data_IF_932559612305
#
_entry.id   IF_932559612305
#
_cell.length_a   1.000
_cell.length_b   1.000
_cell.length_c   1.000
_cell.angle_alpha   90.00
_cell.angle_beta   90.00
_cell.angle_gamma   90.00
#
_symmetry.space_group_name_H-M   'P 1'
#
loop_
_entity.id
_entity.type
_entity.pdbx_description
1 polymer ?
#
# COMPACT_ATOMS: atom_id res chain seq x y z
N UNK A 1 -47.36 -49.33 -53.51
CA UNK A 1 -46.43 -48.70 -52.95
C UNK A 1 -47.17 -47.10 -52.16
N UNK A 2 -47.12 -47.15 -50.88
CA UNK A 2 -47.88 -46.03 -50.11
C UNK A 2 -46.10 -45.42 -49.73
N UNK A 3 -46.43 -44.30 -50.02
CA UNK A 3 -45.77 -43.36 -49.12
C UNK A 3 -46.41 -42.46 -48.31
N UNK A 4 -45.62 -42.75 -47.17
CA UNK A 4 -46.02 -42.13 -45.60
C UNK A 4 -44.68 -40.72 -45.77
N UNK A 5 -45.83 -39.20 -45.99
CA UNK A 5 -45.07 -38.19 -45.68
C UNK A 5 -45.41 -38.42 -44.36
N UNK A 6 -43.74 -38.41 -43.34
CA UNK A 6 -43.46 -37.96 -42.22
C UNK A 6 -43.53 -36.32 -41.80
N UNK A 7 -44.37 -35.98 -41.53
CA UNK A 7 -44.44 -33.93 -40.92
C UNK A 7 -43.52 -34.11 -40.00
N UNK A 8 -42.33 -34.35 -39.81
CA UNK A 8 -41.81 -33.60 -38.67
C UNK A 8 -41.82 -31.87 -38.31
N UNK A 9 -42.54 -31.90 -37.40
CA UNK A 9 -42.99 -30.87 -36.92
C UNK A 9 -42.07 -30.25 -35.90
N UNK A 10 -41.11 -29.27 -36.34
CA UNK A 10 -39.82 -28.53 -35.67
C UNK A 10 -40.33 -27.45 -34.95
N UNK A 11 -40.64 -27.50 -33.75
CA UNK A 11 -41.33 -26.71 -32.22
C UNK A 11 -39.46 -26.14 -31.93
N UNK A 12 -39.57 -25.51 -32.70
CA UNK A 12 -38.97 -23.66 -32.17
C UNK A 12 -38.96 -23.42 -30.96
N UNK A 13 -38.58 -23.90 -29.58
CA UNK A 13 -38.68 -23.82 -28.78
C UNK A 13 -37.69 -22.10 -27.99
N UNK A 14 -37.91 -20.82 -28.30
CA UNK A 14 -37.59 -20.14 -28.14
C UNK A 14 -36.98 -19.69 -26.49
N UNK A 15 -36.07 -20.50 -26.52
CA UNK A 15 -35.21 -19.81 -25.09
C UNK A 15 -35.32 -18.17 -24.91
N UNK A 16 -36.41 -17.69 -24.24
CA UNK A 16 -36.15 -16.03 -23.92
C UNK A 16 -35.22 -16.16 -22.36
N UNK A 17 -33.60 -16.35 -22.46
CA UNK A 17 -32.84 -16.15 -22.09
C UNK A 17 -33.20 -14.63 -21.19
N UNK A 18 -34.37 -14.43 -20.37
CA UNK A 18 -34.01 -13.75 -19.13
C UNK A 18 -32.53 -13.11 -18.60
N UNK A 19 -31.61 -12.86 -19.35
CA UNK A 19 -30.56 -12.72 -18.58
C UNK A 19 -31.27 -11.31 -17.55
N UNK A 20 -31.18 -12.00 -16.27
CA UNK A 20 -31.29 -11.22 -15.21
C UNK A 20 -29.84 -10.25 -14.93
N UNK A 21 -29.67 -9.50 -15.62
CA UNK A 21 -28.61 -8.64 -15.74
C UNK A 21 -28.38 -8.54 -14.15
N UNK A 22 -27.51 -9.20 -13.35
CA UNK A 22 -26.99 -9.39 -12.15
C UNK A 22 -26.33 -7.71 -11.61
N UNK A 23 -27.35 -6.85 -11.25
CA UNK A 23 -26.27 -5.93 -11.11
C UNK A 23 -25.32 -5.73 -9.75
N UNK A 24 -23.95 -5.63 -10.30
CA UNK A 24 -23.03 -5.82 -9.64
C UNK A 24 -22.79 -4.60 -8.94
N UNK A 25 -23.37 -4.91 -7.76
CA UNK A 25 -23.10 -3.33 -6.73
C UNK A 25 -21.70 -2.69 -7.11
N UNK A 26 -21.49 -1.77 -7.36
CA UNK A 26 -19.99 -1.09 -7.77
C UNK A 26 -19.54 -0.89 -6.13
N UNK A 27 -18.23 -1.76 -6.06
CA UNK A 27 -17.63 -1.53 -4.68
C UNK A 27 -17.09 -0.50 -4.57
N UNK A 28 -17.71 0.44 -3.12
CA UNK A 28 -17.08 1.95 -2.97
C UNK A 28 -16.06 1.65 -1.85
N UNK A 29 -15.56 2.59 -1.69
CA UNK A 29 -14.49 3.10 -0.53
C UNK A 29 -15.16 2.21 0.86
N UNK A 30 -16.28 2.39 1.11
CA UNK A 30 -17.75 2.42 2.21
C UNK A 30 -17.58 0.90 2.29
N UNK A 31 -17.20 0.03 1.86
CA UNK A 31 -17.25 -1.56 1.88
C UNK A 31 -15.52 -1.85 1.78
N UNK A 32 -15.03 -1.33 1.76
CA UNK A 32 -12.97 -1.88 1.71
C UNK A 32 -13.48 -0.63 3.62
N UNK A 33 -13.31 -0.34 3.65
CA UNK A 33 -14.10 0.58 5.15
C UNK A 33 -14.39 -0.54 6.12
N UNK A 34 -16.15 -1.63 5.73
CA UNK A 34 -16.37 -1.99 6.40
C UNK A 34 -15.63 -3.33 6.94
N UNK A 35 -14.66 -3.69 6.07
CA UNK A 35 -14.14 -4.95 5.48
C UNK A 35 -12.31 -4.78 6.57
N UNK A 36 -12.31 -3.03 6.71
CA UNK A 36 -11.34 -3.00 7.49
C UNK A 36 -11.60 -2.63 8.80
N UNK A 37 -12.69 -1.95 9.10
CA UNK A 37 -13.53 -2.10 10.71
C UNK A 37 -13.78 -3.44 11.11
N UNK A 38 -14.18 -4.78 10.32
CA UNK A 38 -14.24 -6.24 10.79
C UNK A 38 -12.93 -6.53 10.50
N UNK A 39 -11.63 -6.59 10.21
CA UNK A 39 -10.51 -6.86 10.22
C UNK A 39 -10.15 -6.06 11.90
N UNK A 40 -10.21 -5.10 12.16
CA UNK A 40 -10.34 -4.28 13.22
C UNK A 40 -10.26 -5.09 14.36
N UNK A 41 -11.78 -4.99 14.45
CA UNK A 41 -12.54 -5.30 15.69
C UNK A 41 -12.18 -6.62 16.06
N UNK A 42 -11.96 -7.71 14.84
CA UNK A 42 -11.05 -9.06 14.82
C UNK A 42 -9.22 -9.23 15.40
N UNK A 43 -8.83 -7.86 15.51
CA UNK A 43 -7.76 -7.28 15.85
C UNK A 43 -7.79 -7.37 17.40
N UNK A 44 -8.95 -6.86 17.52
CA UNK A 44 -9.22 -6.14 19.15
C UNK A 44 -9.62 -7.25 20.33
N UNK A 45 -9.99 -8.57 19.32
CA UNK A 45 -10.36 -9.63 20.10
C UNK A 45 -8.98 -10.04 20.65
N UNK A 46 -8.23 -10.33 19.31
CA UNK A 46 -6.67 -10.73 19.75
C UNK A 46 -5.87 -9.99 20.74
N UNK A 47 -6.10 -9.15 20.55
CA UNK A 47 -5.13 -7.92 21.81
C UNK A 47 -5.77 -8.29 23.45
N UNK A 48 -7.35 -8.53 23.47
CA UNK A 48 -7.66 -8.90 24.79
C UNK A 48 -7.46 -10.33 25.24
N UNK A 49 -7.25 -11.02 24.05
CA UNK A 49 -7.19 -12.51 24.58
C UNK A 49 -5.80 -12.38 25.09
N UNK A 50 -5.43 -11.70 24.81
CA UNK A 50 -3.59 -11.11 24.83
C UNK A 50 -3.50 -10.44 26.54
N UNK A 51 -4.44 -9.88 26.91
CA UNK A 51 -4.63 -8.71 28.27
C UNK A 51 -3.93 -7.82 27.50
N UNK A 52 -3.55 -7.11 26.52
CA UNK A 52 -3.45 -5.97 25.85
C UNK A 52 -4.15 -5.17 25.83
N UNK A 53 -4.35 -4.08 26.46
CA UNK A 53 -5.47 -3.14 26.72
C UNK A 53 -5.49 -1.97 26.48
N UNK A 54 -3.80 -1.61 26.12
CA UNK A 54 -3.20 0.01 25.90
C UNK A 54 -2.41 -0.09 24.46
N UNK A 55 -2.59 0.05 23.35
CA UNK A 55 -2.32 -0.01 21.80
C UNK A 55 -1.97 1.44 21.85
N UNK A 56 -1.07 1.88 21.77
CA UNK A 56 -0.18 3.69 21.51
C UNK A 56 -0.94 4.09 20.10
N UNK A 57 -2.06 4.28 19.38
CA UNK A 57 -2.50 4.77 17.94
C UNK A 57 -1.58 5.81 17.50
N UNK A 58 -1.23 6.19 16.70
CA UNK A 58 -1.13 7.43 15.54
C UNK A 58 -1.80 8.39 15.85
N UNK A 59 -2.19 9.88 16.45
CA UNK A 59 -2.56 10.48 16.36
C UNK A 59 -2.90 11.65 15.23
N UNK A 60 -1.83 11.93 13.98
CA UNK A 60 -1.41 11.98 12.88
C UNK A 60 -2.93 11.52 11.92
N UNK A 61 -3.42 11.92 11.54
CA UNK A 61 -3.99 11.71 9.97
C UNK A 61 -3.62 12.10 8.75
N UNK A 62 -3.38 11.80 7.99
CA UNK A 62 -3.35 12.00 6.55
C UNK A 62 -4.55 12.71 5.76
N UNK A 63 -4.63 13.02 4.26
CA UNK A 63 -5.76 13.78 3.71
C UNK A 63 -5.25 13.54 2.22
N UNK A 64 -6.75 13.08 1.64
CA UNK A 64 -6.87 13.39 0.07
C UNK A 64 -5.75 12.12 -0.53
N UNK A 65 -6.08 11.24 0.32
CA UNK A 65 -5.49 9.66 -0.21
C UNK A 65 -6.39 9.18 -1.22
N UNK A 66 -6.08 8.49 -2.14
CA UNK A 66 -6.48 7.47 -3.03
C UNK A 66 -6.22 5.87 -2.68
N UNK A 67 -7.00 4.73 -3.22
CA UNK A 67 -7.20 3.62 -3.31
C UNK A 67 -5.53 2.81 -3.15
N UNK A 68 -4.53 3.69 -3.70
CA UNK A 68 -3.34 2.89 -3.69
C UNK A 68 -2.38 2.93 -2.51
N UNK A 69 -2.87 3.99 -1.45
CA UNK A 69 -2.33 4.23 -0.66
C UNK A 69 -2.82 3.20 0.48
N UNK A 70 -4.54 3.14 0.53
CA UNK A 70 -4.77 2.04 1.31
C UNK A 70 -4.18 1.03 0.73
N UNK A 71 -4.11 0.04 0.00
CA UNK A 71 -3.82 -0.94 -0.76
C UNK A 71 -2.17 -1.52 0.26
N UNK A 72 -1.63 -0.29 -0.17
CA UNK A 72 -0.19 -0.09 0.23
C UNK A 72 0.12 -0.52 1.61
N UNK A 73 -1.17 0.08 2.54
CA UNK A 73 -0.91 0.12 4.04
C UNK A 73 -1.56 -1.15 4.63
N UNK A 74 -2.28 -2.28 3.75
CA UNK A 74 -2.41 -3.47 3.65
C UNK A 74 -1.67 -4.72 3.26
N UNK A 75 -0.86 -4.17 2.58
CA UNK A 75 0.28 -5.09 2.30
C UNK A 75 1.49 -4.80 3.31
N UNK A 76 1.60 -3.94 4.31
CA UNK A 76 2.32 -4.11 5.53
C UNK A 76 1.59 -4.22 6.50
N UNK A 77 0.22 -4.64 6.39
CA UNK A 77 -0.86 -5.69 7.14
C UNK A 77 -0.64 -6.70 7.31
N UNK A 78 -0.83 -7.47 5.87
CA UNK A 78 -0.35 -8.42 5.81
C UNK A 78 1.11 -9.15 6.03
N UNK A 79 2.10 -7.91 5.46
CA UNK A 79 3.70 -8.62 6.26
C UNK A 79 4.17 -8.44 7.55
N UNK A 80 2.82 -7.95 8.46
CA UNK A 80 2.86 -7.93 9.94
C UNK A 80 2.15 -9.41 10.21
N UNK A 81 1.26 -9.77 9.76
CA UNK A 81 0.21 -10.74 9.90
C UNK A 81 1.09 -12.01 9.80
N UNK A 82 1.88 -12.12 8.75
CA UNK A 82 3.31 -13.32 8.35
C UNK A 82 3.97 -13.35 9.30
N UNK A 83 4.36 -12.50 10.23
CA UNK A 83 5.76 -12.14 11.29
C UNK A 83 4.70 -12.77 12.35
N UNK A 84 3.69 -12.43 13.02
CA UNK A 84 2.54 -12.69 13.80
C UNK A 84 2.60 -13.98 13.87
N UNK A 85 1.89 -14.87 12.08
CA UNK A 85 1.44 -16.40 11.80
C UNK A 85 3.14 -17.22 12.54
N UNK A 86 3.87 -16.77 12.04
CA UNK A 86 5.55 -17.23 11.92
C UNK A 86 5.32 -17.48 13.78
N UNK A 87 5.48 -16.42 14.37
CA UNK A 87 5.87 -16.54 15.84
C UNK A 87 4.57 -17.48 16.71
N UNK A 88 3.57 -17.25 16.08
CA UNK A 88 2.60 -18.24 16.48
C UNK A 88 2.73 -19.63 15.65
N UNK A 89 3.46 -20.08 15.29
CA UNK A 89 4.13 -21.45 14.28
C UNK A 89 2.91 -22.05 13.89
N UNK A 90 2.02 -21.02 13.15
CA UNK A 90 1.03 -21.12 12.18
C UNK A 90 1.66 -21.32 11.14
N UNK A 91 0.94 -21.52 9.96
CA UNK A 91 1.55 -21.65 8.24
C UNK A 91 1.24 -20.30 7.88
N UNK A 92 2.33 -19.46 7.76
CA UNK A 92 1.99 -18.18 7.00
C UNK A 92 1.48 -17.84 5.88
N UNK A 93 1.02 -16.85 5.57
CA UNK A 93 0.38 -16.78 4.36
C UNK A 93 1.16 -16.50 3.35
N UNK A 94 0.59 -16.23 2.10
CA UNK A 94 1.45 -16.02 0.66
C UNK A 94 1.62 -14.37 0.84
N UNK A 95 2.90 -13.85 0.34
CA UNK A 95 3.17 -12.73 0.44
C UNK A 95 2.36 -12.13 -0.17
N UNK A 96 2.33 -10.41 -0.50
CA UNK A 96 1.42 -10.05 -1.43
C UNK A 96 2.40 -9.00 -1.58
N UNK A 97 2.59 -8.28 -3.11
CA UNK A 97 3.88 -7.16 -3.29
C UNK A 97 2.75 -6.77 -4.42
N UNK A 98 3.10 -4.69 -3.97
CA UNK A 98 2.42 -3.85 -4.93
C UNK A 98 3.03 -3.79 -6.26
N UNK A 99 2.47 -4.15 -7.07
CA UNK A 99 2.58 -3.78 -8.83
C UNK A 99 2.00 -2.75 -9.13
N UNK A 100 2.45 -1.80 -10.12
CA UNK A 100 1.59 -0.53 -11.17
C UNK A 100 0.35 -1.05 -11.72
N UNK A 101 -0.30 -0.49 -11.02
CA UNK A 101 -1.31 -0.83 -11.87
C UNK A 101 -2.40 0.62 -11.20
N UNK A 102 -3.89 0.56 -11.71
CA UNK A 102 -4.72 1.55 -11.19
C UNK A 102 -5.38 1.09 -10.46
N UNK A 103 -5.52 1.06 -9.27
CA UNK A 103 -6.09 0.61 -7.64
C UNK A 103 -7.46 1.10 -7.64
N UNK A 104 -8.64 0.27 -7.43
CA UNK A 104 -9.82 0.19 -7.14
C UNK A 104 -10.34 0.11 -5.58
N UNK A 105 -11.52 0.76 -5.30
CA UNK A 105 -11.90 0.47 -4.18
C UNK A 105 -11.88 -1.28 -3.80
N UNK A 106 -12.58 -2.06 -5.18
CA UNK A 106 -12.62 -3.42 -4.86
C UNK A 106 -11.20 -4.40 -4.62
N UNK A 107 -9.75 -3.37 -5.33
CA UNK A 107 -8.36 -4.28 -4.96
C UNK A 107 -8.34 -4.19 -3.39
N UNK A 108 -8.91 -3.07 -2.62
CA UNK A 108 -8.51 -2.68 -1.46
C UNK A 108 -9.51 -3.21 -0.48
N UNK A 109 -10.86 -3.69 -1.23
CA UNK A 109 -11.91 -4.67 -0.62
C UNK A 109 -11.09 -5.91 -0.17
N UNK A 110 -10.51 -6.61 -1.07
CA UNK A 110 -10.36 -8.00 -1.81
C UNK A 110 -8.77 -8.16 -1.06
N UNK A 111 -7.64 -7.17 -0.61
CA UNK A 111 -6.76 -7.45 0.23
C UNK A 111 -7.68 -7.53 1.68
N UNK A 112 -8.45 -6.15 2.28
CA UNK A 112 -9.30 -6.41 3.12
C UNK A 112 -9.77 -7.63 4.00
N UNK A 113 -10.40 -8.16 2.54
CA UNK A 113 -11.02 -9.97 3.04
C UNK A 113 -10.18 -10.99 3.56
N UNK A 114 -8.67 -10.79 2.74
CA UNK A 114 -7.77 -11.83 2.98
C UNK A 114 -7.14 -11.59 4.36
N UNK A 115 -6.60 -10.29 4.73
CA UNK A 115 -6.81 -9.85 6.27
C UNK A 115 -7.41 -10.02 7.24
N UNK A 116 -8.97 -10.49 6.70
CA UNK A 116 -9.62 -10.60 8.02
C UNK A 116 -10.22 -12.58 8.05
N UNK A 117 -10.00 -12.89 6.62
CA UNK A 117 -9.59 -14.38 6.41
C UNK A 117 -8.57 -15.00 7.68
N UNK A 118 -7.33 -13.91 7.74
CA UNK A 118 -6.11 -14.61 8.26
C UNK A 118 -6.31 -14.01 9.71
N UNK A 119 -6.93 -13.05 10.38
CA UNK A 119 -6.93 -12.86 11.39
C UNK A 119 -8.47 -13.40 12.38
N UNK A 120 -9.18 -14.07 11.40
CA UNK A 120 -10.38 -14.96 12.26
C UNK A 120 -9.11 -16.26 12.27
N UNK A 121 -8.23 -17.22 11.02
CA UNK A 121 -7.42 -18.09 11.35
C UNK A 121 -6.44 -18.29 12.52
N UNK A 122 -6.13 -17.20 12.84
CA UNK A 122 -5.57 -16.81 14.14
C UNK A 122 -6.78 -16.73 15.50
N UNK A 123 -7.27 -16.41 15.29
CA UNK A 123 -8.55 -16.58 16.51
C UNK A 123 -9.04 -18.09 16.73
N UNK A 124 -9.29 -18.54 15.71
CA UNK A 124 -9.45 -20.06 15.72
C UNK A 124 -8.62 -20.77 16.36
N UNK A 125 -7.03 -20.79 15.97
CA UNK A 125 -5.97 -21.31 16.46
C UNK A 125 -5.95 -20.83 18.19
N UNK A 126 -6.31 -20.07 18.40
CA UNK A 126 -6.23 -19.52 20.03
C UNK A 126 -7.22 -19.68 20.49
N UNK A 127 -8.94 -20.70 20.12
CA UNK A 127 -9.53 -21.03 20.56
C UNK A 127 -11.15 -20.04 21.08
N UNK A 128 -10.65 -18.90 20.09
CA UNK A 128 -11.86 -17.64 20.30
C UNK A 128 -13.01 -17.92 19.80
N UNK A 129 -13.76 -18.09 20.20
CA UNK A 129 -15.55 -18.66 19.87
C UNK A 129 -15.98 -17.28 18.87
N UNK A 130 -15.79 -16.36 19.45
CA UNK A 130 -17.16 -15.41 19.22
C UNK A 130 -16.35 -14.51 18.54
N UNK A 131 -15.53 -14.75 17.41
CA UNK A 131 -15.33 -13.74 16.32
C UNK A 131 -16.28 -13.00 15.40
N UNK A 132 -16.25 -11.47 15.28
CA UNK A 132 -17.31 -10.50 14.68
C UNK A 132 -17.22 -11.47 12.99
N UNK A 133 -18.32 -11.60 12.92
CA UNK A 133 -18.58 -11.91 11.22
C UNK A 133 -19.66 -11.35 10.57
N UNK A 134 -20.05 -10.10 11.33
CA UNK A 134 -21.56 -8.83 10.82
C UNK A 134 -20.45 -7.91 9.93
N UNK A 135 -20.98 -8.09 9.13
CA UNK A 135 -20.09 -6.75 7.93
C UNK A 135 -21.19 -5.06 8.23
N UNK A 136 -20.69 -4.41 8.87
CA UNK A 136 -21.13 -3.13 9.33
C UNK A 136 -21.28 -2.44 7.94
N UNK A 137 -22.84 -1.64 7.61
CA UNK A 137 -23.14 -1.01 6.52
C UNK A 137 -21.91 0.62 6.94
N UNK A 138 -21.39 1.45 5.63
CA UNK A 138 -20.79 2.45 6.04
C UNK A 138 -21.72 3.58 5.23
N UNK A 139 -21.47 4.34 4.95
CA UNK A 139 -21.82 5.59 4.10
C UNK A 139 -20.90 6.63 3.89
N UNK A 140 -20.79 6.95 2.70
CA UNK A 140 -19.79 8.55 2.53
C UNK A 140 -18.70 8.25 2.38
N UNK A 141 -17.97 6.91 2.76
CA UNK A 141 -16.35 7.17 3.18
C UNK A 141 -15.45 7.45 2.34
N UNK A 142 -14.25 8.04 2.57
CA UNK A 142 -13.23 7.82 1.53
C UNK A 142 -12.40 7.11 1.73
N UNK A 143 -11.18 7.07 0.36
CA UNK A 143 -10.32 6.05 0.36
C UNK A 143 -9.11 6.46 1.79
N UNK A 144 -8.96 7.85 2.30
CA UNK A 144 -8.55 8.46 3.44
C UNK A 144 -9.08 7.84 4.66
N UNK A 145 -10.29 7.76 4.74
CA UNK A 145 -10.47 7.00 6.61
C UNK A 145 -10.40 5.51 6.24
N UNK A 146 -10.87 4.88 5.14
CA UNK A 146 -10.16 3.14 4.80
C UNK A 146 -8.27 3.25 5.54
N UNK A 147 -7.83 4.03 5.16
CA UNK A 147 -6.34 4.21 5.01
C UNK A 147 -6.37 4.46 6.81
N UNK A 148 -6.83 5.39 7.22
CA UNK A 148 -6.77 5.91 8.84
C UNK A 148 -7.18 4.53 9.70
N UNK A 149 -8.52 3.48 9.28
CA UNK A 149 -8.77 2.25 10.17
C UNK A 149 -7.17 1.17 9.51
N UNK A 150 -7.30 1.29 8.25
CA UNK A 150 -5.83 -0.22 8.04
C UNK A 150 -4.65 0.86 8.66
N UNK A 151 -4.41 1.71 8.86
CA UNK A 151 -3.57 2.31 10.00
C UNK A 151 -3.46 1.86 11.40
N UNK A 152 -4.57 2.01 11.83
CA UNK A 152 -5.13 1.70 12.97
C UNK A 152 -4.83 0.17 13.57
N UNK A 153 -5.52 -0.70 12.32
CA UNK A 153 -5.12 -2.16 12.05
C UNK A 153 -3.77 -2.13 12.26
N UNK A 154 -3.15 -2.01 11.57
CA UNK A 154 -1.34 -2.15 11.51
C UNK A 154 -0.48 -2.04 12.89
N UNK A 155 -0.99 -0.95 13.50
CA UNK A 155 -0.20 -0.77 14.85
C UNK A 155 -0.87 -2.01 15.76
N UNK A 156 -2.25 -2.59 15.99
CA UNK A 156 -2.91 -3.43 16.51
C UNK A 156 -1.86 -4.75 16.46
N UNK A 157 -2.09 -4.87 14.97
CA UNK A 157 -1.02 -6.61 14.24
C UNK A 157 0.04 -6.56 14.71
N UNK A 158 1.16 -5.00 14.70
CA UNK A 158 2.40 -5.11 15.19
C UNK A 158 2.46 -5.37 16.59
N UNK A 159 1.35 -4.65 17.44
CA UNK A 159 1.86 -5.13 18.90
C UNK A 159 1.54 -6.23 19.40
N UNK A 160 0.52 -7.28 18.86
CA UNK A 160 0.41 -8.48 18.72
C UNK A 160 1.49 -9.17 18.17
N UNK A 161 2.71 -8.99 17.25
CA UNK A 161 3.88 -9.69 16.69
C UNK A 161 4.40 -8.95 17.37
N UNK A 162 4.59 -8.76 18.62
CA UNK A 162 5.54 -7.88 19.69
C UNK A 162 6.52 -6.90 19.17
N UNK A 163 6.06 -5.80 17.77
CA UNK A 163 6.78 -5.17 18.03
C UNK A 163 5.94 -3.65 17.67
N UNK A 164 6.45 -3.50 19.21
CA UNK A 164 6.02 -2.00 20.00
C UNK A 164 6.28 -0.88 19.02
N UNK A 165 7.32 -0.77 18.43
CA UNK A 165 7.76 0.50 17.82
C UNK A 165 8.52 0.69 16.41
N UNK A 166 8.35 1.17 15.97
CA UNK A 166 8.79 1.44 14.43
C UNK A 166 10.01 1.83 14.71
N UNK A 167 11.22 0.96 14.04
CA UNK A 167 12.45 1.74 14.14
C UNK A 167 13.25 2.34 12.79
N UNK A 168 14.46 2.85 12.77
CA UNK A 168 14.68 3.58 11.41
C UNK A 168 15.32 2.73 10.87
N UNK A 169 15.49 1.65 11.52
CA UNK A 169 15.93 0.49 10.38
C UNK A 169 14.71 -0.18 9.48
N UNK A 170 13.44 -0.30 10.06
CA UNK A 170 12.36 -0.51 8.97
C UNK A 170 11.61 0.90 8.39
N UNK A 171 11.96 1.96 8.30
CA UNK A 171 12.15 3.42 7.69
C UNK A 171 13.44 3.49 6.73
N UNK A 172 14.50 2.82 7.19
CA UNK A 172 15.67 3.10 6.19
C UNK A 172 15.40 1.82 5.24
N UNK A 173 14.85 0.27 5.29
CA UNK A 173 14.24 -0.55 4.41
C UNK A 173 13.28 -0.01 3.18
N UNK A 174 12.52 0.88 4.25
CA UNK A 174 11.26 1.24 2.87
C UNK A 174 11.82 2.00 1.82
N UNK A 175 12.60 2.90 2.81
CA UNK A 175 13.13 3.98 1.63
C UNK A 175 14.78 3.28 0.47
N UNK A 176 15.06 2.48 0.65
CA UNK A 176 15.36 1.47 -0.14
C UNK A 176 14.91 0.96 -1.29
N UNK A 177 14.00 0.47 -0.48
CA UNK A 177 12.50 0.06 -1.78
C UNK A 177 12.44 1.10 -2.92
N UNK A 178 11.69 2.56 -1.79
CA UNK A 178 11.38 3.95 -2.87
C UNK A 178 13.13 3.91 -3.50
N UNK A 179 14.28 3.56 -3.25
CA UNK A 179 15.08 4.52 -4.33
C UNK A 179 15.08 3.04 -5.49
N UNK A 180 15.18 1.90 -5.17
CA UNK A 180 15.06 0.76 -6.24
C UNK A 180 14.08 0.74 -6.87
N UNK A 181 12.86 1.59 -6.48
CA UNK A 181 11.52 1.69 -7.64
C UNK A 181 11.69 3.00 -8.83
N UNK A 182 12.56 3.99 -8.07
CA UNK A 182 13.54 5.00 -8.65
C UNK A 182 14.07 4.75 -9.62
N UNK A 183 15.03 3.82 -9.63
CA UNK A 183 16.00 3.17 -10.23
C UNK A 183 15.43 2.42 -10.98
N UNK A 184 13.99 2.11 -11.51
CA UNK A 184 13.43 1.11 -12.41
C UNK A 184 13.12 1.95 -12.97
N UNK A 185 12.17 3.04 -12.91
CA UNK A 185 12.10 3.93 -13.41
C UNK A 185 12.97 4.68 -14.63
N UNK A 186 13.88 5.16 -13.68
CA UNK A 186 15.48 5.48 -15.01
C UNK A 186 15.65 4.77 -15.37
N UNK A 187 16.02 3.42 -15.04
CA UNK A 187 16.75 2.25 -16.45
C UNK A 187 15.23 2.07 -17.47
N UNK A 188 14.05 2.38 -17.13
CA UNK A 188 13.28 2.14 -18.23
C UNK A 188 13.38 3.45 -19.25
N UNK A 189 13.60 4.88 -18.69
CA UNK A 189 13.56 5.78 -19.68
C UNK A 189 15.21 6.01 -20.23
N UNK A 190 16.36 5.58 -19.40
CA UNK A 190 17.41 5.15 -20.26
C UNK A 190 18.04 3.91 -19.84
N UNK A 191 18.17 3.24 -20.67
CA UNK A 191 18.73 1.97 -20.24
C UNK A 191 19.85 1.22 -20.17
N UNK A 192 20.88 2.89 -20.91
CA UNK A 192 22.15 2.73 -20.75
C UNK A 192 22.90 3.13 -19.29
N UNK A 193 21.67 3.35 -18.51
CA UNK A 193 22.00 4.04 -16.90
C UNK A 193 22.58 4.73 -16.81
N UNK A 194 22.84 5.78 -17.70
CA UNK A 194 23.72 7.00 -17.46
C UNK A 194 23.57 8.34 -16.16
N UNK A 195 22.30 7.61 -15.72
CA UNK A 195 21.33 8.40 -14.20
C UNK A 195 23.14 7.99 -13.02
N UNK A 196 23.20 8.83 -12.72
CA UNK A 196 24.48 8.76 -10.97
C UNK A 196 23.57 8.38 -9.74
N UNK A 197 24.83 7.49 -9.10
CA UNK A 197 24.08 7.00 -7.69
C UNK A 197 25.02 7.73 -6.82
N UNK A 198 25.83 8.21 -6.98
CA UNK A 198 26.89 9.19 -6.11
C UNK A 198 25.98 9.99 -5.26
N UNK A 199 24.94 9.74 -4.12
CA UNK A 199 24.14 10.69 -3.41
C UNK A 199 25.30 11.79 -2.36
N UNK A 200 24.95 13.18 -2.22
CA UNK A 200 25.72 14.06 -1.27
C UNK A 200 26.44 13.15 -0.20
N UNK A 201 27.68 13.06 0.09
CA UNK A 201 28.23 12.95 1.19
C UNK A 201 28.14 13.45 2.24
N UNK A 202 27.70 14.34 2.82
CA UNK A 202 28.15 15.11 3.58
C UNK A 202 26.01 15.20 4.50
N UNK A 203 26.29 14.31 5.47
CA UNK A 203 24.42 14.30 6.38
C UNK A 203 25.18 14.02 7.80
N UNK A 204 24.20 15.31 8.03
CA UNK A 204 24.89 15.15 9.95
C UNK A 204 24.69 14.17 10.51
N UNK A 205 25.15 13.37 11.98
CA UNK A 205 24.90 12.70 12.36
C UNK A 205 23.63 12.82 13.46
N UNK A 206 23.25 13.63 13.13
CA UNK A 206 22.37 14.02 14.63
C UNK A 206 21.18 14.54 14.52
N UNK A 207 20.53 13.59 12.94
CA UNK A 207 19.08 13.65 13.18
C UNK A 207 18.59 13.39 13.28
N UNK A 208 17.31 13.76 13.89
CA UNK A 208 15.40 13.83 14.05
C UNK A 208 14.95 13.50 13.09
N UNK A 209 13.56 12.03 13.66
CA UNK A 209 13.03 11.57 12.21
C UNK A 209 11.90 13.13 11.84
N UNK A 210 11.94 14.08 12.56
CA UNK A 210 11.20 14.99 12.16
C UNK A 210 11.76 15.43 10.84
N UNK A 211 12.86 15.50 10.72
CA UNK A 211 14.33 15.93 9.52
C UNK A 211 13.91 14.87 8.28
N UNK A 212 14.11 13.68 8.59
CA UNK A 212 13.44 12.96 7.93
C UNK A 212 11.94 12.84 7.37
N UNK A 213 11.04 12.92 7.73
CA UNK A 213 9.67 13.48 7.72
C UNK A 213 9.43 14.44 6.48
N UNK A 214 10.60 15.59 6.77
CA UNK A 214 10.59 16.70 6.00
C UNK A 214 11.37 16.69 4.48
N UNK A 215 12.15 15.87 4.39
CA UNK A 215 12.15 14.94 3.14
C UNK A 215 11.68 14.19 2.85
N UNK A 216 10.63 13.60 2.91
CA UNK A 216 9.72 12.72 2.64
C UNK A 216 8.57 13.59 2.02
N UNK A 217 8.13 14.71 2.24
CA UNK A 217 7.53 15.69 1.90
C UNK A 217 7.64 15.67 0.88
N UNK A 218 9.40 16.80 0.75
CA UNK A 218 9.78 17.14 -0.57
C UNK A 218 10.03 15.94 -1.55
N UNK A 219 9.88 14.95 -1.11
CA UNK A 219 10.46 13.64 -2.09
C UNK A 219 8.55 13.93 -2.95
N UNK A 220 7.41 13.77 -1.73
CA UNK A 220 6.18 13.72 -2.39
C UNK A 220 5.89 15.08 -3.09
N UNK A 221 6.41 15.96 -3.31
CA UNK A 221 6.39 17.27 -4.06
C UNK A 221 6.86 16.94 -5.16
N UNK A 222 8.40 15.96 -5.19
CA UNK A 222 8.91 16.04 -6.75
C UNK A 222 8.32 15.01 -7.64
N UNK A 223 7.77 13.85 -6.82
CA UNK A 223 7.00 12.93 -7.40
C UNK A 223 5.65 13.44 -7.86
N UNK A 224 5.12 14.69 -7.30
CA UNK A 224 3.95 15.38 -8.26
C UNK A 224 4.46 16.14 -9.30
N UNK A 225 5.81 17.54 -9.15
CA UNK A 225 5.90 17.58 -10.03
C UNK A 225 6.48 16.74 -11.63
N UNK A 226 6.92 15.59 -10.97
CA UNK A 226 7.29 14.76 -12.41
C UNK A 226 5.55 14.13 -13.06
N UNK A 227 4.78 14.04 -12.07
CA UNK A 227 3.15 13.49 -12.40
C UNK A 227 2.74 14.55 -13.53
N UNK A 228 3.02 15.65 -12.63
CA UNK A 228 2.22 16.86 -14.00
C UNK A 228 2.83 17.08 -15.28
N UNK A 229 4.31 16.37 -15.36
CA UNK A 229 4.70 16.27 -16.69
C UNK A 229 4.62 15.10 -17.12
N UNK A 230 4.12 13.68 -16.54
CA UNK A 230 3.38 13.06 -17.50
C UNK A 230 1.79 13.19 -17.61
N UNK A 231 1.55 13.97 -17.26
CA UNK A 231 0.11 14.10 -17.17
C UNK A 231 -0.94 13.66 -16.40
N UNK A 232 -0.24 13.05 -15.08
CA UNK A 232 -0.83 12.10 -14.12
C UNK A 232 -1.77 12.78 -13.46
N UNK A 233 -2.79 13.08 -12.49
CA UNK A 233 -3.39 13.42 -11.48
C UNK A 233 -2.43 13.82 -10.28
N UNK A 234 -2.32 15.01 -9.79
CA UNK A 234 -1.46 14.86 -8.27
C UNK A 234 -2.31 14.38 -7.47
N UNK A 235 -0.91 14.48 -5.88
CA UNK A 235 -2.23 13.55 -4.87
C UNK A 235 -1.36 15.00 -3.61
N UNK A 236 -2.62 15.57 -3.21
CA UNK A 236 -2.21 16.86 -1.94
C UNK A 236 -1.11 16.27 -1.37
N UNK A 237 -0.19 16.58 -0.78
CA UNK A 237 1.20 16.60 0.25
C UNK A 237 0.20 17.46 1.94
N UNK A 238 0.81 16.84 2.96
CA UNK A 238 -0.28 17.04 4.29
C UNK A 238 0.99 18.29 4.32
N UNK A 239 0.10 19.09 5.42
CA UNK A 239 0.99 20.11 5.91
C UNK A 239 1.73 20.03 7.18
N UNK A 240 3.11 20.37 7.53
CA UNK A 240 3.70 19.81 8.72
C UNK A 240 3.64 21.15 9.70
N UNK A 241 2.84 20.91 11.01
CA UNK A 241 2.58 22.02 11.90
C UNK A 241 4.13 22.15 12.21
N UNK A 242 4.64 22.96 12.95
CA UNK A 242 6.08 23.30 13.00
C UNK A 242 6.72 22.61 13.91
N UNK A 243 5.44 22.56 15.13
CA UNK A 243 5.84 21.66 16.52
C UNK A 243 5.57 20.14 16.93
N UNK A 244 5.21 19.48 16.03
CA UNK A 244 4.77 18.43 15.98
C UNK A 244 6.13 17.55 16.61
N UNK A 245 5.50 16.63 17.53
CA UNK A 245 6.77 16.03 18.05
C UNK A 245 6.51 14.43 17.31
N UNK A 246 7.18 14.44 15.96
CA UNK A 246 7.44 13.30 14.58
C UNK A 246 8.23 12.11 15.70
N UNK A 247 7.49 10.67 15.45
CA UNK A 247 8.30 9.63 15.87
C UNK A 247 8.51 8.71 14.16
N UNK A 248 9.62 7.80 14.57
CA UNK A 248 10.00 7.02 13.39
C UNK A 248 8.66 6.46 12.66
N UNK A 249 7.50 6.27 12.87
CA UNK A 249 6.24 5.76 12.59
C UNK A 249 6.11 6.63 11.88
N UNK A 250 5.60 8.15 12.27
CA UNK A 250 4.87 9.08 10.92
C UNK A 250 5.95 9.32 9.79
N UNK A 251 7.25 8.82 9.93
CA UNK A 251 8.07 8.70 8.59
C UNK A 251 7.49 7.65 8.23
N UNK A 252 7.90 6.78 8.75
CA UNK A 252 7.51 5.03 7.70
C UNK A 252 6.14 5.54 7.33
N UNK A 253 4.58 5.95 7.92
CA UNK A 253 3.76 6.44 6.74
C UNK A 253 4.17 6.75 5.78
N UNK A 254 4.90 7.96 5.71
CA UNK A 254 5.22 8.90 4.43
C UNK A 254 5.75 7.92 3.72
N UNK A 255 6.68 6.81 4.06
CA UNK A 255 7.89 6.07 2.97
C UNK A 255 6.36 5.07 2.83
N UNK A 256 5.40 4.50 3.18
CA UNK A 256 4.79 3.69 2.65
C UNK A 256 3.51 3.98 1.63
N UNK A 257 3.43 6.06 1.85
CA UNK A 257 3.12 6.91 0.81
C UNK A 257 3.55 7.25 -0.86
N UNK A 258 5.03 7.51 -0.13
CA UNK A 258 6.01 7.06 -1.49
C UNK A 258 5.72 6.37 -2.32
N UNK A 259 6.02 5.19 -1.83
CA UNK A 259 6.02 3.64 -2.13
C UNK A 259 4.95 3.85 -3.15
N UNK A 260 3.41 4.08 -2.88
CA UNK A 260 2.42 4.37 -3.48
C UNK A 260 2.44 4.62 -4.70
N UNK A 261 2.49 6.20 -4.33
CA UNK A 261 2.98 7.23 -5.93
C UNK A 261 3.84 6.72 -6.63
N UNK A 262 5.06 6.36 -5.80
CA UNK A 262 5.96 5.45 -7.52
C UNK A 262 5.50 4.55 -8.19
N UNK A 263 4.83 3.70 -7.55
CA UNK A 263 3.99 2.73 -8.17
C UNK A 263 3.23 3.32 -9.72
N UNK A 264 2.50 4.50 -9.13
CA UNK A 264 1.90 4.97 -10.58
C UNK A 264 2.55 6.12 -11.21
N UNK A 265 3.54 6.24 -10.65
CA UNK A 265 4.71 7.03 -11.59
C UNK A 265 5.68 5.97 -12.67
N UNK A 266 5.85 4.65 -12.07
CA UNK A 266 5.90 4.01 -13.11
C UNK A 266 5.22 3.41 -13.90
N UNK A 267 4.02 3.30 -14.07
CA UNK A 267 3.35 3.33 -15.00
C UNK A 267 3.32 4.02 -16.06
N UNK A 268 3.06 5.96 -15.97
CA UNK A 268 2.89 6.45 -16.66
C UNK A 268 4.47 6.67 -17.42
N UNK A 269 5.35 5.95 -17.10
CA UNK A 269 7.14 5.29 -17.50
C UNK A 269 6.82 4.31 -18.31
N UNK A 270 6.01 3.54 -18.64
CA UNK A 270 5.73 1.96 -18.61
C UNK A 270 6.57 1.45 -17.83
N UNK A 271 6.83 1.28 -17.21
CA UNK A 271 7.90 0.60 -16.21
C UNK A 271 6.86 -0.45 -15.40
N UNK A 272 7.04 -2.04 -15.59
CA UNK A 272 5.75 -2.79 -15.06
C UNK A 272 6.49 -3.48 -13.73
N UNK A 273 7.96 -3.57 -13.35
CA UNK A 273 8.25 -4.24 -12.46
C UNK A 273 7.45 -3.33 -10.85
N UNK A 274 7.53 -5.05 -10.13
CA UNK A 274 6.61 -5.01 -8.66
C UNK A 274 7.59 -4.21 -7.98
N UNK A 275 7.09 -3.56 -7.11
CA UNK A 275 7.83 -3.58 -6.11
C UNK A 275 8.50 -4.51 -5.49
N UNK A 276 10.06 -4.40 -4.99
CA UNK A 276 10.76 -5.62 -4.37
C UNK A 276 10.40 -5.67 -2.71
N UNK A 277 10.56 -6.31 -2.07
CA UNK A 277 10.41 -7.02 -0.74
C UNK A 277 11.56 -6.14 -0.21
N UNK A 278 11.05 -5.90 0.90
CA UNK A 278 11.83 -5.44 1.77
C UNK A 278 12.75 -6.19 2.30
N UNK A 279 14.40 -6.10 2.58
CA UNK A 279 15.19 -6.39 2.86
C UNK A 279 15.47 -6.07 4.54
N UNK A 280 15.40 -6.87 5.52
CA UNK A 280 15.55 -6.56 6.69
C UNK A 280 16.86 -6.24 6.70
N UNK A 281 16.92 -4.86 7.92
CA UNK A 281 18.70 -4.01 8.07
C UNK A 281 18.48 -4.20 9.60
N UNK A 282 19.65 -3.56 9.73
CA UNK A 282 20.22 -3.42 11.73
C UNK A 282 21.04 -2.19 11.93
N UNK A 283 21.21 -1.45 12.87
CA UNK A 283 22.09 -0.59 13.18
C UNK A 283 21.61 0.30 12.30
N UNK A 284 21.04 0.90 11.83
CA UNK A 284 20.51 2.50 11.37
C UNK A 284 20.08 3.32 12.36
N UNK A 285 20.33 4.51 11.77
CA UNK A 285 20.15 5.41 12.43
C UNK A 285 19.17 6.64 12.25
N UNK A 286 18.72 7.49 12.40
CA UNK A 286 17.94 8.40 11.70
C UNK A 286 18.86 9.21 10.65
N UNK A 287 19.61 9.32 10.99
CA UNK A 287 21.03 10.06 9.78
C UNK A 287 20.90 8.87 8.48
N UNK A 288 21.04 7.61 8.93
CA UNK A 288 21.11 7.02 7.97
C UNK A 288 19.45 7.08 6.83
N UNK A 289 18.63 7.12 7.47
CA UNK A 289 17.23 7.07 6.78
C UNK A 289 17.10 8.25 6.06
N UNK A 290 17.72 9.67 6.86
CA UNK A 290 17.89 10.78 6.09
C UNK A 290 18.96 10.68 4.51
N UNK A 291 19.85 10.11 4.96
CA UNK A 291 20.64 9.79 3.82
C UNK A 291 19.97 9.18 2.84
N UNK A 292 19.30 8.02 3.45
CA UNK A 292 18.34 7.15 2.29
C UNK A 292 17.37 8.09 1.32
N UNK A 293 16.28 9.13 2.14
CA UNK A 293 15.82 10.01 1.80
C UNK A 293 16.27 10.89 0.72
N UNK A 294 17.34 11.46 1.22
CA UNK A 294 18.43 12.22 0.13
C UNK A 294 18.63 11.55 -1.19
N UNK A 295 18.73 10.28 -0.97
CA UNK A 295 19.30 9.34 -2.66
C UNK A 295 18.14 9.65 -3.15
N UNK A 296 16.86 8.97 -2.36
CA UNK A 296 15.55 9.03 -3.16
C UNK A 296 15.26 10.08 -3.98
N UNK A 297 15.37 11.34 -3.18
CA UNK A 297 15.26 12.47 -4.12
C UNK A 297 16.05 12.83 -5.05
N UNK A 298 17.55 12.58 -4.83
CA UNK A 298 18.62 12.96 -5.88
C UNK A 298 18.28 12.34 -6.94
N UNK A 299 17.63 10.91 -6.75
CA UNK A 299 17.40 9.91 -8.18
C UNK A 299 15.98 10.53 -9.18
N UNK A 300 15.54 10.72 -7.96
CA UNK A 300 13.88 11.68 -9.05
C UNK A 300 14.24 12.62 -9.56
N UNK A 301 15.46 13.97 -9.31
CA UNK A 301 16.13 14.70 -9.75
C UNK A 301 16.59 14.49 -11.12
N UNK A 302 16.62 13.38 -11.42
CA UNK A 302 17.23 12.69 -12.57
C UNK A 302 16.37 12.79 -13.96
N UNK A 303 15.25 12.11 -13.27
CA UNK A 303 14.39 11.48 -14.11
C UNK A 303 13.85 12.83 -15.35
N UNK A 304 13.64 13.80 -15.33
CA UNK A 304 12.78 14.78 -16.35
C UNK A 304 13.65 15.21 -16.88
N UNK A 305 15.29 15.56 -16.76
CA UNK A 305 16.53 16.11 -17.65
C UNK A 305 16.70 14.57 -17.97
N UNK A 306 16.77 13.68 -18.20
CA UNK A 306 16.69 12.49 -18.70
C UNK A 306 16.07 11.74 -19.37
N UNK A 307 14.66 12.10 -19.39
CA UNK A 307 13.43 11.98 -20.43
C UNK A 307 13.84 13.34 -21.35
N UNK A 308 14.01 14.63 -21.40
CA UNK A 308 14.17 15.26 -22.02
C UNK A 308 14.93 15.07 -22.83
N UNK A 309 16.01 14.59 -22.26
CA UNK A 309 17.28 14.11 -23.56
C UNK A 309 17.36 13.45 -24.21
N UNK A 310 16.52 11.90 -24.13
CA UNK A 310 15.74 11.22 -25.05
C UNK A 310 15.14 11.09 -25.65
N UNK A 311 14.05 12.37 -25.65
CA UNK A 311 12.72 13.20 -26.10
C UNK A 311 13.42 13.43 -27.80
N UNK A 312 14.77 14.30 -27.13
CA UNK A 312 15.58 15.27 -28.26
C UNK A 312 16.61 13.81 -29.12
N UNK A 313 17.05 12.73 -28.14
CA UNK A 313 17.68 11.80 -29.60
C UNK A 313 16.77 11.02 -30.41
N UNK A 314 15.23 11.06 -30.23
CA UNK A 314 14.39 10.35 -31.02
C UNK A 314 13.67 11.00 -32.28
N UNK A 315 14.41 12.60 -32.58
CA UNK A 315 14.26 12.93 -33.45
C UNK A 315 15.05 13.33 -34.47
#
# INVERSE_FOLDING_TARGET
MKKILIFISFVMLWSTAYGVAAETNEITPSDAFATADLAERGADLLLETRGIRNVRLLKKRESGLNPMHTYQIEVANIETLILLETKEKLRPMPRVVASPMHYAPEDVEFLGKMIVHEIQKISEAWGIRDYPRDIRHFEGKKATDVFGKNLDLFIKLRTLAGLEEITPNEVFSQLVLAASDVKTILTQIDPAQRFRIDAPKDVPSDMKPSEVFGICLKIRQDINALREHFGLPVVPVAAIAKDDDLSPSDVFVQTRIIIAELNLLKMGTGAVSSTPLAIPVSGKTPADTYRQAVMVRYLLSQVKPLQDMMKQLGK
#
